data_IF_928275296513
#
_entry.id   IF_928275296513
#
_cell.length_a   1.000
_cell.length_b   1.000
_cell.length_c   1.000
_cell.angle_alpha   90.00
_cell.angle_beta   90.00
_cell.angle_gamma   90.00
#
_symmetry.space_group_name_H-M   'P 1'
#
loop_
_entity.id
_entity.type
_entity.pdbx_description
1 polymer ?
#
# COMPACT_ATOMS: atom_id res chain seq x y z
N UNK A 1 -30.30 -0.81 8.86
CA UNK A 1 -29.51 -0.28 9.50
C UNK A 1 -28.56 -1.26 10.30
N UNK A 2 -26.63 -1.11 9.96
CA UNK A 2 -25.96 -1.85 10.32
C UNK A 2 -25.42 -1.01 11.99
N UNK A 3 -25.23 -2.32 13.31
CA UNK A 3 -25.04 -2.03 14.04
C UNK A 3 -23.10 -2.41 13.96
N UNK A 4 -22.50 -1.62 14.83
CA UNK A 4 -20.94 -2.15 14.57
C UNK A 4 -21.37 -2.49 16.02
N UNK A 5 -21.35 -3.60 17.00
CA UNK A 5 -21.63 -4.22 17.69
C UNK A 5 -20.94 -5.54 18.13
N UNK A 6 -21.06 -5.99 19.82
CA UNK A 6 -20.41 -7.08 20.11
C UNK A 6 -20.28 -8.71 19.63
N UNK A 7 -22.25 -8.40 19.15
CA UNK A 7 -22.55 -9.21 18.25
C UNK A 7 -21.78 -9.65 16.86
N UNK A 8 -21.81 -8.44 16.29
CA UNK A 8 -21.58 -8.64 15.12
C UNK A 8 -19.97 -8.97 15.33
N UNK A 9 -18.75 -8.50 16.15
CA UNK A 9 -17.84 -8.33 16.49
C UNK A 9 -17.22 -10.44 16.71
N UNK A 10 -18.19 -10.85 17.91
CA UNK A 10 -18.06 -12.10 18.11
C UNK A 10 -18.55 -13.13 16.84
N UNK A 11 -18.90 -12.60 15.57
CA UNK A 11 -19.36 -13.37 14.57
C UNK A 11 -18.20 -13.29 13.91
N UNK A 12 -17.70 -12.41 13.62
CA UNK A 12 -16.44 -12.27 12.42
C UNK A 12 -15.43 -13.06 13.19
N UNK A 13 -14.92 -12.96 14.71
CA UNK A 13 -14.17 -13.92 15.23
C UNK A 13 -14.18 -15.56 14.62
N UNK A 14 -15.78 -16.19 14.97
CA UNK A 14 -16.24 -17.01 14.97
C UNK A 14 -16.03 -17.61 13.54
N UNK A 15 -16.42 -16.63 12.45
CA UNK A 15 -15.76 -16.62 10.87
C UNK A 15 -13.87 -16.82 10.98
N UNK A 16 -13.52 -15.91 11.54
CA UNK A 16 -11.58 -16.33 11.66
C UNK A 16 -11.11 -17.19 11.55
N UNK A 17 -11.77 -18.07 13.00
CA UNK A 17 -11.18 -18.86 13.25
C UNK A 17 -11.29 -20.34 12.53
N UNK A 18 -12.42 -20.45 11.84
CA UNK A 18 -12.70 -20.88 10.55
C UNK A 18 -11.93 -21.09 9.38
N UNK A 19 -11.28 -19.84 9.05
CA UNK A 19 -10.49 -19.25 8.07
C UNK A 19 -8.77 -19.92 7.97
N UNK A 20 -8.32 -20.76 7.28
CA UNK A 20 -7.14 -20.55 7.46
C UNK A 20 -6.06 -19.78 7.31
N UNK A 21 -6.48 -18.06 7.06
CA UNK A 21 -5.69 -17.49 6.96
C UNK A 21 -6.02 -16.57 9.06
N UNK A 22 -6.77 -17.43 9.38
CA UNK A 22 -7.10 -16.59 10.82
C UNK A 22 -7.86 -15.26 10.72
N UNK A 23 -8.24 -14.73 9.95
CA UNK A 23 -8.68 -13.54 9.61
C UNK A 23 -10.14 -13.38 8.90
N UNK A 24 -11.27 -12.73 9.44
CA UNK A 24 -12.36 -12.38 8.52
C UNK A 24 -12.47 -10.47 7.96
N UNK A 25 -13.12 -10.37 7.00
CA UNK A 25 -13.35 -9.06 6.63
C UNK A 25 -14.71 -8.74 6.47
N UNK A 26 -15.30 -7.95 7.10
CA UNK A 26 -16.87 -7.12 6.77
C UNK A 26 -16.54 -5.81 5.94
N UNK A 27 -17.17 -6.00 4.79
CA UNK A 27 -17.44 -4.87 3.75
C UNK A 27 -18.52 -4.16 4.33
N UNK A 28 -17.98 -2.94 4.27
CA UNK A 28 -18.48 -1.60 4.84
C UNK A 28 -19.22 -0.64 3.21
N UNK A 29 -18.52 -0.86 2.54
CA UNK A 29 -19.45 -0.23 0.82
C UNK A 29 -20.65 -0.45 0.77
N UNK A 30 -20.87 0.65 0.02
CA UNK A 30 -22.25 0.46 -0.32
C UNK A 30 -22.59 0.16 -1.14
N UNK A 31 -21.42 -0.10 -2.30
CA UNK A 31 -21.53 -0.96 -3.48
C UNK A 31 -20.13 -1.54 -3.40
N UNK A 32 -19.79 -2.50 -4.36
CA UNK A 32 -18.58 -2.40 -5.30
C UNK A 32 -17.73 -1.91 -6.07
N UNK A 33 -18.62 -0.78 -6.53
CA UNK A 33 -18.11 0.14 -7.26
C UNK A 33 -17.71 1.77 -6.50
N UNK A 34 -17.57 1.68 -4.97
CA UNK A 34 -17.51 2.91 -4.59
C UNK A 34 -15.73 2.87 -4.47
N UNK A 35 -15.43 4.08 -4.86
CA UNK A 35 -14.00 4.68 -4.74
C UNK A 35 -13.41 4.94 -3.55
N UNK A 36 -14.17 4.54 -2.49
CA UNK A 36 -13.57 4.17 -1.02
C UNK A 36 -13.94 2.61 -0.29
N UNK A 37 -12.83 2.35 0.31
CA UNK A 37 -12.74 1.15 0.92
C UNK A 37 -13.25 1.67 2.50
N UNK A 38 -14.10 0.57 2.68
CA UNK A 38 -14.48 0.87 4.35
C UNK A 38 -14.46 -0.58 4.93
N UNK A 39 -13.94 -1.13 5.58
CA UNK A 39 -13.99 -2.62 6.30
C UNK A 39 -13.56 -2.60 7.74
N UNK A 40 -14.26 -3.50 8.56
CA UNK A 40 -14.07 -4.29 9.51
C UNK A 40 -13.15 -5.74 9.14
N UNK A 41 -11.84 -5.92 9.76
CA UNK A 41 -11.15 -6.99 9.61
C UNK A 41 -11.04 -7.33 11.39
N UNK A 42 -11.55 -8.73 11.23
CA UNK A 42 -11.10 -9.49 12.91
C UNK A 42 -10.06 -10.56 11.98
N UNK A 43 -9.00 -10.36 13.57
CA UNK A 43 -7.68 -10.68 12.75
C UNK A 43 -7.52 -11.72 14.24
N UNK A 44 -6.97 -12.98 14.27
CA UNK A 44 -6.45 -13.61 15.42
C UNK A 44 -5.16 -13.84 15.53
N UNK A 45 -4.31 -14.00 16.76
CA UNK A 45 -2.95 -14.15 16.81
C UNK A 45 -2.44 -15.56 15.63
N UNK A 46 -1.19 -15.17 14.87
CA UNK A 46 -0.89 -16.31 14.11
C UNK A 46 -1.42 -15.85 12.26
N UNK A 47 -2.53 -14.73 12.14
CA UNK A 47 -2.54 -14.43 11.12
C UNK A 47 -1.46 -13.63 10.59
N UNK A 48 -0.71 -13.96 9.03
CA UNK A 48 -0.13 -13.62 8.80
C UNK A 48 -0.71 -12.34 7.17
N UNK A 49 -0.47 -11.34 7.81
CA UNK A 49 -0.53 -10.23 6.42
C UNK A 49 0.59 -9.89 5.74
N UNK A 50 0.37 -9.88 4.31
CA UNK A 50 1.83 -10.03 4.01
C UNK A 50 2.14 -8.23 3.90
N UNK A 51 3.67 -8.23 3.78
CA UNK A 51 4.38 -6.71 4.24
C UNK A 51 3.65 -6.18 2.72
N UNK A 52 2.89 -4.92 2.67
CA UNK A 52 2.34 -4.52 1.42
C UNK A 52 2.29 -2.75 1.79
N UNK A 53 1.67 -2.31 0.42
CA UNK A 53 1.67 -0.90 0.80
C UNK A 53 0.38 0.04 -0.19
N UNK A 54 -0.01 0.96 0.18
CA UNK A 54 -1.24 1.52 -0.76
C UNK A 54 -0.73 3.31 -1.31
N UNK A 55 0.24 2.87 -2.63
CA UNK A 55 1.15 3.79 -3.16
C UNK A 55 -0.22 5.26 -3.44
N UNK A 56 -1.51 5.11 -3.65
CA UNK A 56 -2.29 6.13 -4.15
C UNK A 56 -2.79 7.19 -2.75
N UNK A 57 -3.13 5.83 -1.65
CA UNK A 57 -3.97 6.45 -0.59
C UNK A 57 -2.96 6.54 1.13
N UNK A 58 -3.52 7.25 1.71
CA UNK A 58 -3.46 7.00 3.14
C UNK A 58 -4.28 5.63 3.64
N UNK A 59 -4.13 5.21 4.71
CA UNK A 59 -4.96 4.14 5.63
C UNK A 59 -5.00 4.36 6.27
N UNK A 60 -6.20 4.14 6.89
CA UNK A 60 -6.82 5.41 8.06
C UNK A 60 -6.96 3.35 9.45
N UNK A 61 -6.40 3.02 9.96
CA UNK A 61 -6.39 2.16 10.88
C UNK A 61 -7.08 2.46 12.16
N UNK A 62 -8.33 1.80 12.50
CA UNK A 62 -9.04 2.37 14.07
C UNK A 62 -8.93 0.85 14.69
N UNK A 63 -8.22 0.53 16.17
CA UNK A 63 -8.54 -0.66 16.71
C UNK A 63 -9.96 -0.67 17.51
N UNK A 64 -10.81 -1.58 17.37
CA UNK A 64 -12.30 -1.56 18.02
C UNK A 64 -12.05 -2.32 19.13
N UNK A 65 -11.36 -3.50 19.31
CA UNK A 65 -11.11 -4.29 20.52
C UNK A 65 -9.52 -5.12 19.64
N UNK A 66 -9.05 -5.27 21.18
CA UNK A 66 -7.83 -6.45 21.31
C UNK A 66 -6.74 -5.45 21.22
N UNK A 67 -5.68 -6.50 20.71
CA UNK A 67 -4.57 -5.61 21.11
C UNK A 67 -3.65 -5.98 19.32
N UNK A 68 -2.36 -4.74 18.75
CA UNK A 68 -2.05 -5.51 17.38
C UNK A 68 -0.51 -4.07 17.57
N UNK A 69 0.05 -4.53 16.99
CA UNK A 69 0.99 -3.27 16.48
C UNK A 69 0.83 -3.43 15.03
N UNK A 70 0.90 -2.14 14.64
CA UNK A 70 1.62 -1.96 12.99
C UNK A 70 2.69 -1.33 12.85
N UNK A 71 3.15 -2.37 12.25
CA UNK A 71 4.89 -2.55 12.01
C UNK A 71 5.04 -1.92 10.20
N UNK A 72 6.09 -0.68 10.34
CA UNK A 72 6.35 -0.07 9.29
C UNK A 72 7.73 -0.97 8.68
N UNK A 73 7.93 -0.46 7.45
CA UNK A 73 9.03 -0.91 7.02
C UNK A 73 9.85 -0.10 5.69
N UNK A 74 11.17 -0.56 5.60
CA UNK A 74 11.85 0.34 4.58
C UNK A 74 11.79 -0.40 2.83
N UNK A 75 12.33 -0.06 2.16
CA UNK A 75 11.73 -0.61 0.73
C UNK A 75 12.53 -2.09 0.61
N UNK A 76 13.87 -2.37 1.57
CA UNK A 76 14.58 -3.44 1.49
C UNK A 76 13.78 -4.86 2.76
N UNK A 77 12.92 -3.98 2.86
CA UNK A 77 11.73 -5.35 3.71
C UNK A 77 12.44 -5.07 4.89
N UNK A 78 13.45 -4.52 5.73
CA UNK A 78 13.61 -3.75 7.28
C UNK A 78 13.22 -3.03 8.09
N UNK A 79 12.48 -3.41 9.75
CA UNK A 79 11.83 -2.81 9.92
C UNK A 79 11.99 -1.32 10.28
N UNK A 80 11.52 -0.22 10.30
CA UNK A 80 11.69 1.13 10.83
C UNK A 80 10.95 1.45 11.85
N UNK A 81 10.14 0.98 11.98
CA UNK A 81 8.51 1.55 13.15
C UNK A 81 7.79 0.85 13.76
N UNK A 82 7.42 0.55 14.66
CA UNK A 82 6.29 0.04 15.57
C UNK A 82 5.45 1.20 16.27
N UNK A 83 4.33 0.56 15.73
CA UNK A 83 3.03 1.42 16.50
C UNK A 83 2.16 0.71 17.30
N UNK A 84 1.89 0.38 18.85
CA UNK A 84 1.64 -0.24 19.24
C UNK A 84 0.31 0.29 19.17
N UNK A 85 -1.42 -0.46 18.95
CA UNK A 85 -2.32 -0.24 19.32
C UNK A 85 -3.05 -0.78 20.23
N UNK A 86 -3.20 -0.53 21.62
CA UNK A 86 -4.49 -1.04 22.32
C UNK A 86 -5.01 0.19 23.19
N UNK A 87 -6.49 -0.36 22.68
CA UNK A 87 -7.20 1.24 23.18
C UNK A 87 -7.94 1.23 24.37
N UNK A 88 -7.17 0.25 25.64
CA UNK A 88 -6.99 -0.13 26.95
C UNK A 88 -5.95 1.25 27.54
N UNK A 89 -5.00 1.43 26.60
CA UNK A 89 -3.92 2.29 27.04
C UNK A 89 -4.14 4.05 26.31
N UNK A 90 -5.08 3.91 25.70
CA UNK A 90 -5.41 4.89 24.51
C UNK A 90 -4.57 5.61 23.12
N UNK A 91 -4.40 4.25 22.92
CA UNK A 91 -3.65 4.11 21.78
C UNK A 91 -4.42 3.35 21.02
N UNK A 92 -5.48 4.07 20.02
CA UNK A 92 -6.31 4.14 19.02
C UNK A 92 -6.32 3.09 17.60
N UNK A 93 -5.39 3.71 17.29
CA UNK A 93 -5.18 3.44 15.80
C UNK A 93 -4.29 4.92 15.37
N UNK A 94 -3.56 4.08 13.84
CA UNK A 94 -3.16 5.18 13.04
C UNK A 94 -3.36 5.12 11.82
N UNK A 95 -2.80 6.37 11.27
CA UNK A 95 -2.68 7.10 9.89
C UNK A 95 -1.51 5.97 9.14
N UNK A 96 -1.33 5.30 8.17
CA UNK A 96 -0.34 4.89 7.57
C UNK A 96 0.04 5.64 6.35
N UNK A 97 0.76 6.20 5.87
CA UNK A 97 1.15 7.13 4.73
C UNK A 97 0.55 6.50 3.82
N UNK A 98 0.79 7.18 2.25
CA UNK A 98 0.35 6.54 0.98
C UNK A 98 1.83 6.02 0.88
N UNK A 99 1.92 4.82 0.36
CA UNK A 99 3.31 4.51 -0.10
C UNK A 99 4.21 3.67 1.02
N UNK A 100 3.77 3.79 2.31
CA UNK A 100 4.60 3.20 3.25
C UNK A 100 4.84 1.63 3.33
N UNK A 101 5.36 0.92 3.24
CA UNK A 101 5.31 -0.85 3.30
C UNK A 101 4.81 -0.83 4.93
N UNK A 102 4.12 -1.77 5.03
CA UNK A 102 3.65 -2.10 6.46
C UNK A 102 2.67 -3.37 6.69
N UNK A 103 2.52 -3.83 7.86
CA UNK A 103 1.95 -5.40 7.69
C UNK A 103 1.56 -4.60 9.63
N UNK A 104 0.96 -6.08 10.16
CA UNK A 104 0.15 -6.07 11.65
C UNK A 104 0.81 -7.23 12.20
N UNK A 105 0.98 -6.88 13.41
CA UNK A 105 1.37 -7.78 13.79
C UNK A 105 0.09 -8.45 15.10
N UNK A 106 -0.71 -9.20 15.12
CA UNK A 106 -1.60 -9.49 16.63
C UNK A 106 -1.53 -10.06 17.31
N UNK A 107 -1.06 -9.27 18.76
CA UNK A 107 -0.96 -9.62 19.90
C UNK A 107 -2.24 -10.48 20.41
N UNK A 108 -3.59 -10.31 20.51
CA UNK A 108 -4.73 -10.72 20.81
C UNK A 108 -5.59 -10.47 19.88
N UNK A 109 -7.13 -11.53 19.81
CA UNK A 109 -7.77 -11.44 18.91
C UNK A 109 -8.42 -10.05 18.72
N UNK A 110 -8.58 -9.11 17.78
CA UNK A 110 -8.77 -7.58 17.29
C UNK A 110 -9.48 -7.62 16.32
N UNK A 111 -10.27 -6.43 16.15
CA UNK A 111 -11.09 -6.13 15.28
C UNK A 111 -10.38 -4.33 14.83
N UNK A 112 -10.33 -4.60 13.49
CA UNK A 112 -9.69 -2.68 13.10
C UNK A 112 -11.06 -2.52 12.36
N UNK A 113 -10.95 -1.44 12.05
CA UNK A 113 -11.66 -0.65 10.90
C UNK A 113 -10.40 0.22 10.02
N UNK A 114 -10.75 -0.49 9.17
CA UNK A 114 -9.69 0.02 7.58
C UNK A 114 -10.80 0.83 6.70
N UNK A 115 -10.13 2.00 6.55
CA UNK A 115 -10.70 3.15 5.67
C UNK A 115 -10.06 3.81 4.77
N UNK A 116 -9.61 3.70 3.81
CA UNK A 116 -9.06 4.37 2.94
C UNK A 116 -9.37 4.43 0.93
N UNK A 117 -8.99 5.44 0.38
CA UNK A 117 -9.36 5.59 -0.94
C UNK A 117 -8.82 5.11 -2.12
N UNK A 118 -9.62 5.18 -3.00
CA UNK A 118 -9.56 3.72 -4.23
C UNK A 118 -10.79 3.01 -4.22
N UNK A 119 -11.15 2.35 -5.69
CA UNK A 119 -11.39 1.24 -5.79
C UNK A 119 -11.13 -0.14 -5.38
N UNK A 120 -11.65 -0.91 -4.47
CA UNK A 120 -10.89 -2.15 -3.66
C UNK A 120 -10.29 -3.20 -4.99
N UNK A 121 -9.21 -3.59 -5.23
CA UNK A 121 -8.36 -4.43 -5.88
C UNK A 121 -8.27 -3.30 -7.72
N UNK A 122 -8.44 -2.13 -7.10
CA UNK A 122 -8.08 -1.15 -8.59
C UNK A 122 -6.98 -0.24 -7.47
N UNK A 123 -6.70 -0.32 -6.42
CA UNK A 123 -6.31 0.87 -5.89
C UNK A 123 -5.02 1.11 -5.81
N UNK A 124 -4.07 -0.13 -7.03
CA UNK A 124 -2.58 0.07 -6.87
C UNK A 124 -2.05 -0.62 -5.85
N UNK A 125 -2.59 -1.35 -5.23
CA UNK A 125 -2.14 -2.38 -3.70
C UNK A 125 -1.68 -3.37 -4.09
N UNK A 126 0.12 -3.65 -3.58
CA UNK A 126 0.79 -4.17 -3.88
C UNK A 126 1.51 -4.79 -2.83
N UNK A 127 2.37 -6.25 -2.88
CA UNK A 127 3.25 -7.14 -1.61
C UNK A 127 4.44 -6.22 -1.96
N UNK A 128 5.52 -6.42 -1.10
CA UNK A 128 7.02 -6.10 -1.25
C UNK A 128 7.31 -7.20 -2.07
N UNK A 129 6.79 -8.67 -2.10
CA UNK A 129 7.67 -9.62 -2.60
C UNK A 129 6.97 -9.39 -4.15
N UNK A 130 5.58 -8.66 -4.30
CA UNK A 130 5.45 -8.51 -5.80
C UNK A 130 6.29 -7.22 -6.31
N UNK A 131 6.62 -6.20 -5.47
CA UNK A 131 7.21 -4.99 -6.11
C UNK A 131 9.37 -5.52 -6.18
N UNK A 132 9.29 -6.88 -5.51
CA UNK A 132 10.50 -6.86 -5.57
C UNK A 132 10.92 -8.28 -6.63
N UNK A 133 9.79 -8.92 -6.89
CA UNK A 133 9.41 -9.74 -8.28
C UNK A 133 9.43 -8.61 -8.85
N UNK A 134 8.65 -7.10 -9.51
CA UNK A 134 9.17 -6.97 -10.70
C UNK A 134 10.51 -6.07 -10.21
N UNK A 135 11.11 -5.54 -9.71
CA UNK A 135 12.66 -5.31 -9.57
C UNK A 135 13.68 -5.79 -10.13
N UNK A 136 13.12 -7.16 -9.69
CA UNK A 136 14.19 -7.93 -10.50
C UNK A 136 14.01 -8.71 -11.93
N UNK A 137 13.17 -8.54 -12.55
CA UNK A 137 12.48 -8.71 -13.61
C UNK A 137 13.30 -7.85 -14.36
N UNK A 138 13.89 -7.16 -14.03
CA UNK A 138 14.48 -5.34 -14.84
C UNK A 138 15.58 -5.44 -14.44
N UNK A 139 16.81 -6.15 -13.76
CA UNK A 139 17.55 -6.07 -12.80
C UNK A 139 18.47 -4.77 -13.38
N UNK A 140 18.31 -4.26 -14.97
CA UNK A 140 19.45 -3.51 -15.91
C UNK A 140 18.60 -1.57 -14.94
N UNK A 141 17.67 -1.88 -14.47
CA UNK A 141 17.36 -0.64 -14.42
C UNK A 141 17.37 0.57 -12.96
N UNK A 142 18.37 -0.98 -12.04
CA UNK A 142 18.94 -0.74 -10.79
C UNK A 142 20.28 0.21 -11.35
N UNK A 143 21.27 0.00 -12.40
CA UNK A 143 21.94 0.67 -12.29
C UNK A 143 21.56 1.89 -13.44
N UNK A 144 21.26 3.03 -13.30
CA UNK A 144 21.02 4.28 -13.87
C UNK A 144 22.50 4.93 -13.25
N UNK A 145 23.44 5.10 -14.40
CA UNK A 145 24.28 5.44 -14.24
C UNK A 145 24.23 7.23 -14.32
N UNK A 146 24.40 7.93 -13.19
CA UNK A 146 24.54 9.18 -13.64
C UNK A 146 24.71 10.00 -14.94
N UNK A 147 24.60 9.21 -16.09
CA UNK A 147 25.32 9.74 -17.46
C UNK A 147 24.08 10.12 -18.50
N UNK A 148 24.10 11.52 -18.68
CA UNK A 148 23.05 12.47 -19.21
C UNK A 148 22.06 11.03 -20.68
N UNK A 149 22.95 10.39 -21.51
CA UNK A 149 22.84 9.60 -22.21
C UNK A 149 21.85 8.31 -21.62
N UNK A 150 22.20 7.65 -20.78
CA UNK A 150 21.36 6.28 -20.25
C UNK A 150 19.88 7.16 -19.81
N UNK A 151 19.87 8.18 -19.05
CA UNK A 151 18.68 9.10 -18.58
C UNK A 151 17.87 9.32 -19.89
N UNK A 152 18.37 9.76 -20.76
CA UNK A 152 17.62 10.26 -21.88
C UNK A 152 16.98 8.65 -22.55
N UNK A 153 17.65 7.54 -22.60
CA UNK A 153 17.20 6.08 -23.10
C UNK A 153 16.00 5.95 -21.94
N UNK A 154 16.48 6.12 -21.28
CA UNK A 154 15.19 5.83 -20.29
C UNK A 154 14.34 6.40 -20.08
N UNK A 155 13.99 7.70 -20.16
CA UNK A 155 12.48 8.32 -20.59
C UNK A 155 12.36 8.40 -21.88
N UNK A 156 13.33 8.27 -22.65
CA UNK A 156 12.11 7.54 -24.58
C UNK A 156 11.83 6.37 -24.25
N UNK A 157 12.13 5.58 -23.39
CA UNK A 157 11.66 3.85 -23.00
C UNK A 157 10.54 4.30 -22.18
N UNK A 158 10.13 4.87 -21.29
CA UNK A 158 9.15 4.92 -20.18
C UNK A 158 7.75 5.95 -20.75
N UNK A 159 8.34 7.06 -21.74
CA UNK A 159 7.30 7.75 -22.80
C UNK A 159 7.13 6.58 -23.90
N UNK A 160 7.91 5.59 -24.39
CA UNK A 160 7.16 4.89 -25.10
C UNK A 160 6.14 3.68 -24.43
N UNK A 161 6.41 3.26 -23.06
CA UNK A 161 5.73 1.98 -23.01
C UNK A 161 4.43 3.20 -22.31
N UNK A 162 4.26 4.27 -22.02
CA UNK A 162 3.08 4.88 -21.17
C UNK A 162 1.89 5.04 -23.13
N UNK A 163 2.64 5.68 -23.89
CA UNK A 163 2.12 5.68 -25.03
C UNK A 163 1.31 4.55 -25.86
N UNK A 164 1.76 3.16 -25.85
CA UNK A 164 1.75 2.06 -25.59
C UNK A 164 0.40 1.73 -24.65
N UNK A 165 0.54 1.95 -23.46
CA UNK A 165 -1.15 1.75 -22.91
C UNK A 165 -2.33 2.64 -22.64
N UNK A 166 -1.74 3.30 -23.82
CA UNK A 166 -2.79 4.39 -24.11
C UNK A 166 -3.07 5.62 -22.68
N UNK A 167 -2.18 5.34 -21.61
CA UNK A 167 -1.84 6.47 -20.62
C UNK A 167 -1.40 8.09 -21.22
N UNK A 168 -1.63 9.25 -21.75
CA UNK A 168 -1.29 9.91 -22.74
C UNK A 168 -0.91 11.14 -21.49
N UNK A 169 -1.47 10.84 -20.29
CA UNK A 169 -1.65 12.13 -19.05
C UNK A 169 0.20 12.18 -18.15
N UNK A 170 0.84 10.94 -18.53
CA UNK A 170 1.41 10.55 -17.35
C UNK A 170 2.89 10.90 -17.60
N UNK A 171 3.16 11.77 -18.65
CA UNK A 171 4.64 12.12 -18.90
C UNK A 171 5.40 13.36 -18.53
N UNK A 172 4.94 13.67 -17.41
CA UNK A 172 5.42 15.03 -16.20
C UNK A 172 6.67 14.57 -16.26
N UNK A 173 8.01 15.74 -16.51
CA UNK A 173 8.71 15.67 -15.52
C UNK A 173 8.71 14.90 -14.01
N UNK A 174 8.19 15.48 -13.26
CA UNK A 174 7.73 14.85 -12.09
C UNK A 174 7.32 13.35 -11.42
N UNK A 175 6.62 12.79 -12.72
CA UNK A 175 6.51 11.24 -13.03
C UNK A 175 7.53 10.69 -13.43
N UNK A 176 7.83 11.27 -14.31
CA UNK A 176 9.54 10.98 -14.76
C UNK A 176 10.62 10.48 -13.26
N UNK A 177 10.75 11.34 -12.80
CA UNK A 177 11.57 11.41 -11.45
C UNK A 177 11.53 10.38 -10.70
N UNK A 178 10.11 10.43 -10.30
CA UNK A 178 9.87 9.18 -9.36
C UNK A 178 10.06 8.10 -10.07
N UNK A 179 9.52 7.62 -11.21
CA UNK A 179 9.51 6.33 -11.41
C UNK A 179 10.65 6.04 -12.12
N UNK A 180 11.99 7.11 -12.80
CA UNK A 180 13.47 6.57 -12.65
C UNK A 180 14.40 6.52 -11.50
N UNK A 181 13.60 7.17 -10.16
CA UNK A 181 14.25 7.89 -9.18
C UNK A 181 15.47 8.40 -9.24
N UNK A 182 15.43 9.37 -10.39
CA UNK A 182 16.17 10.38 -10.57
C UNK A 182 15.89 12.28 -10.18
N UNK A 183 16.88 12.52 -9.50
CA UNK A 183 16.30 14.29 -9.31
C UNK A 183 15.34 14.75 -10.39
N UNK A 184 14.62 15.47 -9.76
CA UNK A 184 13.60 16.41 -10.69
C UNK A 184 14.17 17.51 -11.67
N UNK A 185 15.20 17.65 -11.40
CA UNK A 185 16.35 18.85 -11.87
C UNK A 185 16.25 18.55 -12.96
N UNK A 186 17.51 16.91 -13.02
CA UNK A 186 17.91 16.28 -14.05
C UNK A 186 17.31 15.93 -15.09
N UNK A 187 15.70 15.70 -14.68
CA UNK A 187 14.94 14.92 -15.34
C UNK A 187 14.66 15.89 -16.17
N UNK A 188 13.70 17.61 -15.42
CA UNK A 188 13.65 18.15 -16.41
C UNK A 188 14.63 19.11 -17.24
N UNK A 189 15.79 18.89 -17.12
CA UNK A 189 16.61 19.34 -18.27
C UNK A 189 16.81 18.45 -18.94
N UNK A 190 16.95 17.30 -18.86
CA UNK A 190 17.24 15.69 -20.13
C UNK A 190 15.97 15.97 -21.12
N UNK A 191 14.25 15.89 -20.45
CA UNK A 191 13.29 16.14 -21.00
C UNK A 191 13.69 17.33 -21.93
N UNK A 192 13.58 18.53 -21.67
CA UNK A 192 13.65 19.75 -22.23
C UNK A 192 14.56 19.97 -23.33
N UNK A 193 15.91 18.94 -22.80
CA UNK A 193 16.73 18.79 -24.27
C UNK A 193 16.36 17.60 -25.35
N UNK A 194 15.04 17.22 -24.80
CA UNK A 194 14.32 15.87 -25.76
C UNK A 194 13.59 16.95 -26.12
N UNK A 195 12.80 17.95 -26.11
CA UNK A 195 12.07 18.21 -26.84
C UNK A 195 10.51 17.70 -26.16
N UNK A 196 10.49 16.97 -24.94
CA UNK A 196 9.39 16.72 -24.70
C UNK A 196 9.07 17.09 -23.53
#
# INVERSE_FOLDING_TARGET
>A
MIQIDKTLLDDLFAKAKESDRLRMNYDLRTSASDNSQRMLNALLPGTKVPIHRHPNSNENVILLCGKLVEVIFDKDGNESERIPLDPSTGNYGCVVPAGAWHTVEVLTPSVIFEAKDGKYGQDGSETLDEYKAKIALYPSQNVFSNSLGDLKKNIEYLIGMERQSGSMEVCSPLYVSRMLNVPLEDVEKCMKEMGV
#
